data_IF_643990586888
#
_entry.id   IF_643990586888
#
_cell.length_a   1.000
_cell.length_b   1.000
_cell.length_c   1.000
_cell.angle_alpha   90.00
_cell.angle_beta   90.00
_cell.angle_gamma   90.00
#
_symmetry.space_group_name_H-M   'P 1'
#
loop_
_entity.id
_entity.type
_entity.pdbx_description
1 polymer ?
#
# COMPACT_ATOMS: atom_id res chain seq x y z
N UNK A 1 -54.92 -11.84 -53.77
CA UNK A 1 -55.27 -10.38 -52.69
C UNK A 1 -53.66 -11.20 -51.53
N UNK A 2 -52.42 -10.81 -51.67
CA UNK A 2 -51.67 -11.43 -50.77
C UNK A 2 -51.44 -10.45 -50.02
N UNK A 3 -51.50 -10.92 -48.49
CA UNK A 3 -51.25 -10.05 -47.59
C UNK A 3 -49.97 -9.76 -47.29
N UNK A 4 -48.69 -9.29 -47.00
CA UNK A 4 -47.30 -8.92 -46.99
C UNK A 4 -47.52 -8.81 -45.37
N UNK A 5 -46.90 -9.59 -44.44
CA UNK A 5 -46.29 -9.47 -43.42
C UNK A 5 -45.56 -8.50 -43.21
N UNK A 6 -45.15 -7.27 -42.48
CA UNK A 6 -44.11 -6.90 -42.42
C UNK A 6 -43.66 -7.30 -40.88
N UNK A 7 -42.66 -7.84 -41.15
CA UNK A 7 -42.15 -8.48 -39.54
C UNK A 7 -41.02 -7.11 -39.05
N UNK A 8 -41.47 -6.29 -38.60
CA UNK A 8 -40.50 -5.19 -37.25
C UNK A 8 -39.64 -6.19 -36.67
N UNK A 9 -38.10 -6.19 -36.95
CA UNK A 9 -37.18 -6.26 -36.05
C UNK A 9 -36.92 -5.12 -35.55
N UNK A 10 -37.39 -5.37 -34.24
CA UNK A 10 -36.71 -3.78 -33.21
C UNK A 10 -35.44 -4.66 -32.77
N UNK A 11 -34.26 -3.69 -33.52
CA UNK A 11 -32.95 -3.75 -33.02
C UNK A 11 -32.58 -3.27 -31.86
N UNK A 12 -33.07 -3.90 -30.19
CA UNK A 12 -32.60 -3.64 -29.12
C UNK A 12 -31.19 -3.05 -29.27
N UNK A 13 -30.67 -1.91 -29.39
CA UNK A 13 -29.07 -1.40 -29.24
C UNK A 13 -29.24 -1.40 -27.75
N UNK A 14 -28.45 -2.81 -27.07
CA UNK A 14 -28.04 -2.41 -26.08
C UNK A 14 -26.78 -0.98 -25.74
N UNK A 15 -26.90 0.01 -25.07
CA UNK A 15 -26.16 0.59 -24.62
C UNK A 15 -24.95 0.48 -23.29
N UNK A 16 -24.34 -0.88 -23.82
CA UNK A 16 -23.67 -0.86 -22.27
C UNK A 16 -23.37 0.35 -21.61
N UNK A 17 -23.99 0.44 -20.92
CA UNK A 17 -23.03 1.45 -20.20
C UNK A 17 -21.79 0.54 -19.53
N UNK A 18 -20.72 0.87 -19.96
CA UNK A 18 -19.62 0.73 -19.03
C UNK A 18 -18.52 1.60 -18.60
N UNK A 19 -19.34 0.58 -17.12
CA UNK A 19 -19.28 1.35 -16.14
C UNK A 19 -18.00 1.45 -15.67
N UNK A 20 -17.69 3.24 -16.00
CA UNK A 20 -16.46 3.72 -15.25
C UNK A 20 -15.84 3.08 -13.71
N UNK A 21 -16.11 2.36 -13.32
CA UNK A 21 -16.15 2.01 -11.58
C UNK A 21 -15.13 0.45 -11.75
N UNK A 22 -15.40 -0.15 -13.15
CA UNK A 22 -14.89 -1.22 -13.15
C UNK A 22 -12.91 -0.78 -13.92
N UNK A 23 -13.14 0.28 -14.32
CA UNK A 23 -12.03 0.49 -14.74
C UNK A 23 -11.19 1.81 -14.05
N UNK A 24 -12.13 2.06 -12.77
CA UNK A 24 -11.42 2.40 -12.28
C UNK A 24 -10.85 1.82 -10.68
N UNK A 25 -11.88 0.68 -10.51
CA UNK A 25 -11.38 -0.62 -9.82
C UNK A 25 -10.26 -0.87 -10.02
N UNK A 26 -9.92 -1.41 -11.45
CA UNK A 26 -8.88 -2.18 -11.90
C UNK A 26 -7.47 -1.04 -11.92
N UNK A 27 -7.96 0.27 -12.44
CA UNK A 27 -6.60 1.33 -11.53
C UNK A 27 -6.35 1.28 -10.28
N UNK A 28 -7.50 1.77 -9.36
CA UNK A 28 -7.25 1.68 -7.82
C UNK A 28 -6.32 -0.07 -7.58
N UNK A 29 -6.63 -1.04 -8.39
CA UNK A 29 -6.39 -2.59 -7.98
C UNK A 29 -4.51 -2.68 -8.39
N UNK A 30 -4.37 -1.66 -9.84
CA UNK A 30 -2.78 -1.67 -10.28
C UNK A 30 -1.90 -0.93 -9.36
N UNK A 31 -2.85 0.34 -8.59
CA UNK A 31 -2.25 1.60 -7.40
C UNK A 31 -1.65 1.03 -6.10
N UNK A 32 -2.89 -0.17 -5.55
CA UNK A 32 -2.86 -0.58 -4.18
C UNK A 32 -2.42 -1.64 -4.60
N UNK A 33 -0.99 -1.60 -3.64
CA UNK A 33 -0.38 -2.61 -2.74
C UNK A 33 -0.42 -3.87 -3.20
N UNK A 34 0.69 -4.79 -2.78
CA UNK A 34 1.07 -6.15 -2.86
C UNK A 34 0.22 -6.63 -1.42
N UNK A 35 -0.33 -7.86 -1.63
CA UNK A 35 -1.08 -8.60 -0.53
C UNK A 35 0.00 -9.41 -0.40
N UNK A 36 0.27 -9.25 1.10
CA UNK A 36 1.24 -10.36 1.60
C UNK A 36 0.69 -10.56 3.20
N UNK A 37 0.43 -12.23 3.00
CA UNK A 37 -0.67 -12.76 4.72
C UNK A 37 -1.30 -11.77 4.69
N UNK A 38 -2.28 -11.63 3.97
CA UNK A 38 -3.72 -10.97 3.42
C UNK A 38 -3.78 -9.81 4.26
N UNK A 39 -2.22 -8.64 4.00
CA UNK A 39 -2.03 -7.42 4.25
C UNK A 39 -2.10 -6.76 2.70
N UNK A 40 -2.68 -5.40 2.53
CA UNK A 40 -3.11 -4.55 2.01
C UNK A 40 -1.44 -3.55 2.47
N UNK A 41 -0.57 -3.72 1.46
CA UNK A 41 0.48 -2.80 1.56
C UNK A 41 0.25 -1.80 0.50
N UNK A 42 -0.18 -0.66 0.84
CA UNK A 42 -0.32 0.64 -0.20
C UNK A 42 0.69 0.99 -0.56
N UNK A 43 1.14 1.96 -1.80
CA UNK A 43 2.17 2.52 -2.75
C UNK A 43 1.83 4.01 -2.36
N UNK A 44 0.72 4.47 -2.14
CA UNK A 44 0.29 5.74 -2.14
C UNK A 44 0.25 5.98 -0.61
N UNK A 45 1.24 7.09 -0.19
CA UNK A 45 1.09 7.83 1.29
C UNK A 45 -0.68 8.73 1.23
N UNK A 46 -1.11 9.50 0.29
CA UNK A 46 -2.28 9.93 0.67
C UNK A 46 -3.29 9.36 0.80
N UNK A 47 -3.50 8.41 0.23
CA UNK A 47 -4.83 7.34 0.01
C UNK A 47 -4.38 6.17 1.33
N UNK A 48 -3.30 6.17 1.96
CA UNK A 48 -2.60 5.60 3.01
C UNK A 48 -3.44 6.83 4.15
N UNK A 49 -3.35 7.81 3.99
CA UNK A 49 -3.34 8.48 5.36
C UNK A 49 -4.94 9.04 5.21
N UNK A 50 -5.66 8.74 3.90
CA UNK A 50 -7.21 9.01 3.99
C UNK A 50 -7.96 7.79 5.30
N UNK A 51 -6.70 6.32 4.36
CA UNK A 51 -7.87 5.11 5.37
C UNK A 51 -7.66 5.49 6.68
N UNK A 52 -6.38 5.95 7.59
CA UNK A 52 -5.77 5.62 8.68
C UNK A 52 -6.51 6.81 9.29
N UNK A 53 -6.78 7.75 8.79
CA UNK A 53 -7.97 8.74 9.02
C UNK A 53 -9.03 8.17 9.61
N UNK A 54 -9.94 7.87 8.89
CA UNK A 54 -10.97 7.06 8.83
C UNK A 54 -11.45 5.93 9.16
N UNK A 55 -10.15 5.64 9.77
CA UNK A 55 -9.96 3.82 10.85
C UNK A 55 -9.22 4.41 12.12
N UNK A 56 -8.82 5.58 11.91
CA UNK A 56 -8.14 6.56 13.37
C UNK A 56 -6.90 5.25 13.99
N UNK A 57 -5.99 4.81 12.83
CA UNK A 57 -5.13 3.96 13.01
C UNK A 57 -3.41 4.96 12.21
N UNK A 58 -2.36 4.71 12.90
CA UNK A 58 -1.42 5.04 12.73
C UNK A 58 -0.47 4.36 11.10
N UNK A 59 0.14 5.18 10.47
CA UNK A 59 0.50 4.96 9.37
C UNK A 59 1.90 4.00 9.27
N UNK A 60 1.85 3.05 9.14
CA UNK A 60 3.74 2.38 9.22
C UNK A 60 3.81 2.48 7.44
N UNK A 61 5.26 3.53 7.12
CA UNK A 61 6.13 3.74 5.98
C UNK A 61 6.93 3.44 6.15
N UNK A 62 7.29 1.94 5.35
CA UNK A 62 8.51 2.04 5.04
C UNK A 62 9.37 2.49 3.43
N UNK A 63 10.49 2.47 3.32
CA UNK A 63 11.40 2.85 2.43
C UNK A 63 12.42 1.87 2.42
N UNK A 64 12.37 1.28 1.31
CA UNK A 64 12.85 -0.24 0.85
C UNK A 64 13.25 -0.21 -0.22
N UNK A 65 14.50 -0.83 -0.92
CA UNK A 65 15.36 -1.90 -1.57
C UNK A 65 15.30 -2.89 -1.93
N UNK A 66 13.95 -3.36 -2.94
CA UNK A 66 13.47 -5.15 -2.14
C UNK A 66 14.34 -5.77 -2.93
N UNK A 67 15.16 -5.82 -4.24
CA UNK A 67 16.40 -6.41 -4.57
C UNK A 67 17.41 -6.25 -4.68
N UNK A 68 18.04 -5.68 -3.63
CA UNK A 68 19.31 -5.28 -3.54
C UNK A 68 19.30 -5.08 -2.33
N UNK A 69 18.85 -4.54 -1.28
CA UNK A 69 19.28 -3.71 0.44
C UNK A 69 18.93 -5.41 1.35
N UNK A 70 19.57 -5.91 1.54
CA UNK A 70 20.07 -6.56 2.85
C UNK A 70 18.96 -6.33 3.47
N UNK A 71 19.50 -5.77 4.64
CA UNK A 71 18.51 -5.39 5.93
C UNK A 71 17.70 -5.20 5.68
N UNK A 72 16.65 -5.15 4.05
CA UNK A 72 15.39 -4.56 3.74
C UNK A 72 14.71 -5.87 3.91
N UNK A 73 15.43 -6.78 2.93
CA UNK A 73 14.76 -8.11 2.70
C UNK A 73 14.65 -8.74 4.07
N UNK A 74 16.24 -9.12 5.25
CA UNK A 74 15.67 -8.88 6.72
C UNK A 74 14.46 -8.65 7.13
N UNK A 75 14.80 -7.40 7.09
CA UNK A 75 13.38 -6.86 7.75
C UNK A 75 12.03 -7.16 7.42
N UNK A 76 11.67 -7.98 6.11
CA UNK A 76 10.39 -8.37 5.85
C UNK A 76 10.20 -9.72 6.03
N UNK A 77 11.47 -10.48 5.92
CA UNK A 77 11.91 -11.42 6.28
C UNK A 77 11.44 -12.03 7.63
N UNK A 78 12.19 -11.18 8.26
CA UNK A 78 11.74 -11.72 10.03
C UNK A 78 10.47 -11.09 10.72
N UNK A 79 10.31 -10.02 10.01
CA UNK A 79 9.50 -9.05 10.71
C UNK A 79 7.91 -8.89 10.07
N UNK A 80 8.04 -8.25 9.17
CA UNK A 80 6.60 -7.58 8.69
C UNK A 80 6.14 -8.39 7.45
N UNK A 81 6.89 -9.54 7.05
CA UNK A 81 6.21 -10.36 5.95
C UNK A 81 6.07 -11.98 7.29
N UNK A 82 6.06 -11.32 8.47
CA UNK A 82 5.46 -12.88 8.97
C UNK A 82 4.42 -13.06 9.69
N UNK A 83 3.68 -14.07 9.89
CA UNK A 83 2.23 -14.38 10.02
C UNK A 83 2.15 -13.14 11.45
N UNK A 84 3.02 -13.57 12.41
CA UNK A 84 2.38 -12.95 13.60
C UNK A 84 2.64 -11.31 13.57
N UNK A 85 3.26 -11.03 12.82
CA UNK A 85 3.21 -9.16 12.02
C UNK A 85 2.10 -8.95 11.34
N UNK A 86 1.58 -9.43 10.70
CA UNK A 86 0.28 -9.71 9.63
C UNK A 86 -1.26 -9.77 10.71
N UNK A 87 -1.22 -10.78 11.61
CA UNK A 87 -2.61 -11.23 12.63
C UNK A 87 -2.28 -9.74 13.30
N UNK A 88 -1.14 -8.77 14.09
CA UNK A 88 -1.69 -7.70 14.46
C UNK A 88 -2.08 -6.37 13.75
N UNK A 89 -1.16 -6.48 12.47
CA UNK A 89 -1.25 -4.80 12.02
C UNK A 89 -2.37 -5.04 10.92
N UNK A 90 -3.01 -5.73 10.68
CA UNK A 90 -4.46 -5.27 10.20
C UNK A 90 -5.41 -5.06 10.99
N UNK A 91 -5.38 -5.05 12.23
CA UNK A 91 -6.71 -4.46 12.49
C UNK A 91 -5.66 -3.27 13.59
N UNK A 92 -4.45 -3.07 13.38
CA UNK A 92 -3.93 -1.81 13.88
C UNK A 92 -3.00 -1.14 13.23
N UNK A 93 -2.91 -1.22 12.06
CA UNK A 93 -2.13 -0.09 11.54
C UNK A 93 -2.73 0.03 9.80
N UNK A 94 -2.13 1.09 9.21
CA UNK A 94 -2.26 0.91 7.49
C UNK A 94 -1.04 0.90 7.33
N UNK A 95 -0.23 0.30 6.56
CA UNK A 95 0.84 0.25 5.60
C UNK A 95 0.89 0.47 4.38
N UNK A 96 2.34 1.11 4.19
CA UNK A 96 2.84 1.35 3.14
C UNK A 96 4.60 1.34 2.86
N UNK A 97 4.02 0.81 1.48
CA UNK A 97 5.97 0.58 1.05
C UNK A 97 6.03 1.10 -0.56
N UNK A 98 7.42 2.02 0.06
CA UNK A 98 7.81 2.53 -0.87
C UNK A 98 9.33 2.14 -1.64
N UNK A 99 9.10 1.36 -2.84
CA UNK A 99 10.63 0.65 -3.05
C UNK A 99 10.91 1.50 -4.20
N UNK A 100 12.39 1.32 -3.47
CA UNK A 100 13.59 1.54 -4.83
C UNK A 100 14.20 1.04 -5.54
N UNK A 101 13.48 -0.17 -6.38
CA UNK A 101 14.58 -1.52 -7.00
C UNK A 101 15.86 -0.91 -7.61
N UNK A 102 16.58 -1.74 -8.03
CA UNK A 102 17.75 -1.56 -9.21
C UNK A 102 17.36 -2.52 -10.49
N UNK A 103 16.77 -3.43 -10.31
CA UNK A 103 16.97 -4.57 -11.59
C UNK A 103 15.47 -4.23 -11.72
N UNK A 104 14.13 -4.14 -11.01
CA UNK A 104 12.85 -4.21 -11.15
C UNK A 104 12.34 -2.65 -11.81
N UNK A 105 11.98 -3.04 -13.37
CA UNK A 105 11.36 -1.52 -13.61
C UNK A 105 10.39 -1.18 -12.89
N UNK A 106 10.17 0.18 -12.58
CA UNK A 106 9.39 1.52 -12.23
C UNK A 106 9.29 2.12 -13.52
N UNK A 107 8.12 2.87 -13.57
CA UNK A 107 7.64 3.96 -14.43
C UNK A 107 8.25 5.54 -13.70
N UNK A 108 8.50 6.34 -14.68
CA UNK A 108 9.26 7.23 -13.86
C UNK A 108 8.77 8.18 -12.85
N UNK A 109 7.04 8.47 -13.34
CA UNK A 109 6.09 8.77 -12.09
C UNK A 109 6.09 7.89 -10.69
N UNK A 110 6.17 6.57 -10.68
CA UNK A 110 6.56 5.99 -9.62
C UNK A 110 8.12 6.30 -8.88
N UNK A 111 9.18 6.75 -9.63
CA UNK A 111 9.86 6.69 -8.93
C UNK A 111 10.34 7.98 -9.01
N UNK A 112 9.64 9.43 -9.90
CA UNK A 112 9.79 10.55 -9.04
C UNK A 112 8.46 10.86 -8.10
N UNK A 113 7.87 9.82 -7.48
CA UNK A 113 6.94 10.21 -6.22
C UNK A 113 7.80 9.44 -5.33
N UNK A 114 8.24 8.08 -5.35
CA UNK A 114 8.72 7.70 -4.12
C UNK A 114 10.10 9.10 -3.63
N UNK A 115 10.84 9.35 -4.52
CA UNK A 115 11.90 9.98 -4.28
C UNK A 115 11.29 11.36 -3.85
N UNK A 116 10.53 12.15 -4.07
CA UNK A 116 9.30 13.23 -3.29
C UNK A 116 9.50 12.81 -1.89
N UNK A 117 8.92 11.69 -1.69
CA UNK A 117 8.67 11.30 -0.19
C UNK A 117 10.32 10.69 0.65
N UNK A 118 10.97 10.68 -0.34
CA UNK A 118 12.10 10.15 0.67
C UNK A 118 13.13 12.01 1.01
N UNK A 119 12.74 12.22 0.28
CA UNK A 119 13.26 14.04 0.59
C UNK A 119 12.37 14.90 1.47
N UNK A 120 11.28 14.98 0.92
CA UNK A 120 10.25 15.42 1.63
C UNK A 120 10.64 14.97 3.91
N UNK A 121 10.83 13.60 3.97
CA UNK A 121 11.27 13.08 5.18
C UNK A 121 12.94 12.94 5.34
N UNK A 122 13.74 13.23 4.60
CA UNK A 122 15.09 13.28 4.80
C UNK A 122 15.40 11.48 4.90
N UNK A 123 15.13 11.11 4.18
CA UNK A 123 15.60 9.58 4.15
C UNK A 123 17.02 9.34 3.73
N UNK A 124 17.85 9.08 4.24
CA UNK A 124 19.32 8.89 3.62
C UNK A 124 20.00 7.47 3.69
N UNK A 125 18.80 6.06 4.28
CA UNK A 125 19.06 5.13 3.87
C UNK A 125 18.27 3.76 4.29
N UNK A 126 18.58 2.62 3.99
CA UNK A 126 17.33 1.57 3.68
C UNK A 126 17.93 0.80 4.65
N UNK A 127 17.01 -0.26 5.31
CA UNK A 127 15.54 0.20 5.33
C UNK A 127 15.28 1.23 6.17
N UNK A 128 14.62 2.42 6.19
CA UNK A 128 14.02 3.30 7.24
C UNK A 128 12.97 3.25 6.90
N UNK A 129 11.90 3.15 8.50
CA UNK A 129 9.70 2.77 8.22
C UNK A 129 10.01 4.24 9.35
N UNK A 130 9.21 4.99 9.18
CA UNK A 130 8.54 5.57 10.00
C UNK A 130 6.98 5.17 9.74
N UNK A 131 6.23 5.13 11.54
CA UNK A 131 5.51 5.50 12.18
C UNK A 131 4.78 7.03 12.04
N UNK A 132 3.83 6.95 11.50
CA UNK A 132 3.41 8.67 11.49
C UNK A 132 2.10 8.38 11.72
N UNK A 133 1.00 9.87 12.61
CA UNK A 133 0.14 9.62 12.92
C UNK A 133 -0.88 10.01 11.86
N UNK A 134 -2.18 9.78 12.28
CA UNK A 134 -3.32 10.02 11.31
C UNK A 134 -3.51 11.08 10.70
N UNK A 135 -2.48 12.14 11.10
CA UNK A 135 -2.31 13.67 9.81
C UNK A 135 -0.80 13.62 9.32
N UNK A 136 -0.05 12.72 8.92
CA UNK A 136 1.21 12.34 8.80
C UNK A 136 2.12 13.05 9.33
N UNK A 137 2.14 13.35 10.37
CA UNK A 137 3.02 13.52 11.28
C UNK A 137 3.99 12.32 11.75
N UNK A 138 5.31 12.07 11.74
CA UNK A 138 6.39 11.84 12.30
C UNK A 138 6.25 11.48 13.53
N UNK A 139 5.63 10.28 14.27
CA UNK A 139 5.73 9.60 15.64
C UNK A 139 7.08 9.21 16.21
N UNK A 140 7.61 8.20 14.75
CA UNK A 140 8.64 7.29 15.24
C UNK A 140 9.79 7.27 13.82
N UNK A 141 11.00 7.04 13.91
CA UNK A 141 11.98 6.92 12.62
C UNK A 141 13.42 5.80 13.32
N UNK A 142 12.31 4.42 12.82
CA UNK A 142 13.78 2.93 12.74
C UNK A 142 13.93 2.69 11.94
N UNK A 143 14.41 1.44 11.87
CA UNK A 143 14.84 0.42 10.61
C UNK A 143 15.36 -1.06 11.51
N UNK A 144 15.70 -1.89 10.65
CA UNK A 144 15.65 -3.24 11.34
C UNK A 144 16.18 -3.23 12.71
N UNK A 145 15.31 -4.31 13.13
CA UNK A 145 15.51 -4.44 14.72
C UNK A 145 15.61 -6.15 15.06
N UNK A 146 16.70 -6.61 15.38
CA UNK A 146 16.42 -8.31 15.42
C UNK A 146 15.36 -8.61 16.62
N UNK A 147 14.43 -9.57 16.71
CA UNK A 147 14.11 -10.38 17.41
C UNK A 147 13.01 -10.89 16.91
N UNK A 148 12.56 -10.76 15.89
CA UNK A 148 11.48 -10.79 15.06
C UNK A 148 10.50 -9.66 15.51
N UNK A 149 8.68 -10.18 15.47
CA UNK A 149 7.78 -9.76 15.44
C UNK A 149 7.03 -8.95 16.39
N UNK A 150 7.61 -9.63 17.42
CA UNK A 150 6.82 -9.45 18.93
C UNK A 150 7.27 -8.45 19.17
N UNK A 151 9.22 -8.19 19.43
CA UNK A 151 9.54 -6.86 19.80
C UNK A 151 9.97 -5.81 19.44
N UNK A 152 9.17 -6.11 17.78
CA UNK A 152 9.28 -4.59 17.01
C UNK A 152 7.61 -4.23 16.87
N UNK A 153 6.80 -5.36 17.26
CA UNK A 153 5.08 -4.29 17.47
C UNK A 153 5.11 -4.11 18.78
N UNK A 154 5.72 -4.17 19.95
CA UNK A 154 5.94 -3.61 21.25
C UNK A 154 6.54 -2.62 20.85
N UNK A 155 7.56 -2.25 20.07
CA UNK A 155 8.10 -0.55 19.58
C UNK A 155 7.64 -0.04 19.35
N UNK A 156 6.98 -0.21 18.12
CA UNK A 156 5.44 0.56 17.58
C UNK A 156 4.46 1.07 18.41
N UNK A 157 4.51 0.10 19.12
CA UNK A 157 3.20 0.42 20.64
C UNK A 157 3.56 1.33 21.42
N UNK A 158 4.90 0.76 21.92
CA UNK A 158 5.49 1.96 22.70
C UNK A 158 5.55 3.44 22.24
N UNK A 159 5.81 3.84 21.00
CA UNK A 159 6.18 5.04 20.24
C UNK A 159 5.05 5.41 20.05
N UNK A 160 3.70 4.94 19.86
CA UNK A 160 2.62 5.37 19.35
C UNK A 160 1.53 5.18 20.74
N UNK A 161 1.50 4.95 22.18
CA UNK A 161 1.06 4.96 23.00
C UNK A 161 -0.12 3.88 22.95
N UNK A 162 0.03 2.76 22.27
CA UNK A 162 -1.00 1.91 22.03
C UNK A 162 -0.96 0.64 23.36
N UNK A 163 -1.96 0.54 23.79
CA UNK A 163 -2.61 -0.58 24.99
C UNK A 163 -2.17 -1.51 24.53
#
# INVERSE_FOLDING_TARGET
MKKISVLLIAVFILFGCTDNNEANAQLLMKTSGHDVNGLVWHTNLEEAVKIAKAENKPVLLQFSGSDWCKWCIKLNEEVLFTKGFADWAKDNIVLVNLDFPRTIPQTDEVKNYNRSLMNKYGIRGFPTVLLLDKDANVVLQTGYKPGGPTPYIAHIKEAYGMK
#
